data_IF_443195191002
#
_entry.id   IF_443195191002
#
_cell.length_a   1.000
_cell.length_b   1.000
_cell.length_c   1.000
_cell.angle_alpha   90.00
_cell.angle_beta   90.00
_cell.angle_gamma   90.00
#
_symmetry.space_group_name_H-M   'P 1'
#
loop_
_entity.id
_entity.type
_entity.pdbx_description
1 polymer ?
#
# COMPACT_ATOMS: atom_id res chain seq x y z
N UNK A 1 5.49 27.27 6.96
CA UNK A 1 6.24 25.89 6.47
C UNK A 1 5.20 24.59 6.54
N UNK A 2 4.91 24.16 5.41
CA UNK A 2 3.88 22.99 5.38
C UNK A 2 4.70 21.51 6.53
N UNK A 3 3.97 21.69 7.73
CA UNK A 3 4.22 20.34 8.28
C UNK A 3 4.01 18.75 7.43
N UNK A 4 4.60 17.98 7.19
CA UNK A 4 4.99 16.77 6.65
C UNK A 4 4.69 15.82 7.44
N UNK A 5 3.98 15.05 7.36
CA UNK A 5 3.63 13.89 8.58
C UNK A 5 4.54 13.01 7.94
N UNK A 6 5.64 11.98 9.12
CA UNK A 6 5.89 10.40 8.03
C UNK A 6 5.17 9.16 8.95
N UNK A 7 4.78 8.53 8.29
CA UNK A 7 4.47 7.05 8.34
C UNK A 7 5.45 6.04 7.05
N UNK A 8 5.69 5.10 7.67
CA UNK A 8 6.51 4.01 7.52
C UNK A 8 6.20 3.83 6.10
N UNK A 9 7.35 3.22 5.18
CA UNK A 9 7.65 2.29 4.40
C UNK A 9 7.15 3.01 2.44
N UNK A 10 6.57 4.32 2.83
CA UNK A 10 6.87 5.23 1.35
C UNK A 10 6.56 6.22 2.18
N UNK A 11 6.88 7.52 0.73
CA UNK A 11 7.07 8.70 1.61
C UNK A 11 5.52 9.24 1.47
N UNK A 12 5.15 9.02 2.53
CA UNK A 12 3.60 9.29 2.65
C UNK A 12 4.28 10.81 3.36
N UNK A 13 4.34 12.08 2.44
CA UNK A 13 3.84 13.24 3.13
C UNK A 13 2.73 13.48 3.46
N UNK A 14 2.10 13.43 4.38
CA UNK A 14 0.51 14.07 4.57
C UNK A 14 0.31 15.64 5.34
N UNK A 15 -0.18 16.53 4.76
CA UNK A 15 -0.21 17.71 4.57
C UNK A 15 -1.61 17.97 5.89
N UNK A 16 -0.88 18.62 7.43
CA UNK A 16 -1.89 18.88 8.10
C UNK A 16 -2.43 20.38 7.58
N UNK A 17 -4.16 20.37 7.96
CA UNK A 17 -4.82 21.34 7.22
C UNK A 17 -5.33 22.14 8.27
N UNK A 18 -5.68 21.70 9.77
CA UNK A 18 -6.75 22.17 10.35
C UNK A 18 -6.24 21.19 11.77
N UNK A 19 -6.07 21.79 13.01
CA UNK A 19 -5.86 21.06 14.17
C UNK A 19 -7.22 21.86 14.94
N UNK A 20 -8.42 21.15 15.20
CA UNK A 20 -9.66 21.68 15.75
C UNK A 20 -10.40 20.40 16.89
N UNK A 21 -9.64 20.82 18.74
CA UNK A 21 -10.21 20.20 19.48
C UNK A 21 -9.63 19.11 19.81
N UNK A 22 -10.50 17.62 19.66
CA UNK A 22 -9.73 15.99 19.83
C UNK A 22 -9.40 15.32 18.30
N UNK A 23 -9.59 16.03 17.46
CA UNK A 23 -8.64 15.78 16.06
C UNK A 23 -8.11 17.19 14.80
N UNK A 24 -7.08 15.96 14.37
CA UNK A 24 -6.63 17.00 13.71
C UNK A 24 -6.81 16.62 12.22
N UNK A 25 -7.18 17.29 10.90
CA UNK A 25 -7.25 17.17 9.43
C UNK A 25 -5.96 17.16 8.73
N UNK A 26 -6.08 15.85 8.53
CA UNK A 26 -4.73 15.53 7.53
C UNK A 26 -4.90 15.18 6.04
N UNK A 27 -4.77 15.77 4.85
CA UNK A 27 -4.72 15.85 3.57
C UNK A 27 -3.47 14.65 3.12
N UNK A 28 -4.13 13.43 3.16
CA UNK A 28 -2.94 11.92 2.43
C UNK A 28 -2.30 13.08 1.17
N UNK A 29 -1.43 11.65 0.84
CA UNK A 29 -0.95 11.96 -0.62
C UNK A 29 -1.83 11.63 -2.11
N UNK A 30 -2.59 10.80 -1.98
CA UNK A 30 -3.90 10.43 -2.36
C UNK A 30 -4.73 11.16 -2.50
N UNK A 31 -4.73 12.57 -2.03
CA UNK A 31 -5.89 13.01 -1.98
C UNK A 31 -7.19 13.18 -0.95
N UNK A 32 -7.18 12.15 -0.50
CA UNK A 32 -8.12 11.41 0.80
C UNK A 32 -7.99 12.62 2.25
N UNK A 33 -8.53 13.14 2.82
CA UNK A 33 -8.69 13.82 3.96
C UNK A 33 -9.83 13.48 4.85
N UNK A 34 -8.65 13.04 5.67
CA UNK A 34 -9.30 12.20 7.06
C UNK A 34 -8.84 13.09 8.45
N UNK A 35 -9.47 12.76 9.55
CA UNK A 35 -9.54 12.71 10.77
C UNK A 35 -8.43 11.95 11.48
N UNK A 36 -7.45 12.60 12.43
CA UNK A 36 -6.44 11.79 12.96
C UNK A 36 -6.75 12.03 14.56
N UNK A 37 -6.80 11.48 15.53
CA UNK A 37 -6.62 11.59 16.58
C UNK A 37 -5.57 13.09 17.19
N UNK A 38 -5.23 14.44 17.77
CA UNK A 38 -4.50 15.33 17.97
C UNK A 38 -3.54 14.76 18.99
N UNK A 39 -3.62 13.75 20.01
CA UNK A 39 -2.84 13.35 20.76
C UNK A 39 -1.80 11.94 19.71
N UNK A 40 -2.02 11.63 18.69
CA UNK A 40 -0.71 11.20 17.48
C UNK A 40 0.14 11.53 17.65
N UNK A 41 1.41 10.73 17.80
CA UNK A 41 2.47 11.90 17.69
C UNK A 41 2.87 11.96 15.94
N UNK A 42 4.04 12.81 15.84
CA UNK A 42 3.82 12.99 14.32
C UNK A 42 5.70 13.18 13.98
N UNK A 43 5.74 13.11 13.06
CA UNK A 43 7.54 13.58 12.64
C UNK A 43 7.37 14.52 11.29
N UNK A 44 7.97 15.58 11.90
CA UNK A 44 7.67 16.86 11.04
C UNK A 44 9.36 16.90 10.58
N UNK A 45 9.18 17.33 8.97
CA UNK A 45 10.56 16.78 8.53
C UNK A 45 10.01 16.45 6.77
N UNK A 46 11.27 16.17 6.28
CA UNK A 46 11.01 15.02 4.87
C UNK A 46 11.82 13.67 5.47
N UNK A 47 11.45 12.62 4.69
CA UNK A 47 11.78 11.32 4.68
C UNK A 47 13.14 11.28 4.30
N UNK A 48 14.30 10.86 4.92
CA UNK A 48 15.78 10.31 4.39
C UNK A 48 15.67 9.36 3.17
N UNK A 49 16.72 9.44 2.70
CA UNK A 49 17.03 8.21 1.86
C UNK A 49 16.37 8.27 0.74
N UNK A 50 16.04 9.17 -0.13
CA UNK A 50 14.66 9.33 -0.97
C UNK A 50 14.78 8.49 -2.26
N UNK A 51 16.03 8.19 -2.35
CA UNK A 51 16.79 7.41 -3.64
C UNK A 51 16.98 5.71 -3.67
N UNK A 52 16.58 4.89 -2.23
CA UNK A 52 16.42 3.56 -2.22
C UNK A 52 15.60 2.83 -2.81
N UNK A 53 14.33 3.92 -3.34
CA UNK A 53 13.79 3.04 -4.44
C UNK A 53 14.43 2.65 -5.86
N UNK A 54 14.76 3.33 -6.13
CA UNK A 54 16.68 3.40 -7.36
C UNK A 54 17.77 2.90 -6.94
N UNK A 55 17.33 1.67 -5.80
CA UNK A 55 18.90 0.84 -5.16
C UNK A 55 18.34 -0.30 -6.29
N UNK A 56 19.45 -0.58 -7.06
CA UNK A 56 19.52 -1.85 -8.32
C UNK A 56 20.11 -3.52 -7.14
N UNK A 57 19.70 -4.60 -6.78
CA UNK A 57 20.53 -5.63 -6.46
C UNK A 57 21.35 -6.26 -6.90
N UNK A 58 21.36 -6.41 -8.01
CA UNK A 58 21.86 -6.61 -9.38
C UNK A 58 22.04 -8.17 -9.42
N UNK A 59 21.97 -8.73 -8.46
CA UNK A 59 21.83 -10.48 -8.43
C UNK A 59 21.03 -10.80 -7.20
N UNK A 60 20.55 -12.07 -7.41
CA UNK A 60 19.74 -12.80 -7.08
C UNK A 60 20.17 -13.29 -5.35
N UNK A 61 21.42 -13.76 -5.40
CA UNK A 61 22.14 -14.08 -3.89
C UNK A 61 21.59 -12.95 -2.98
N UNK A 62 21.91 -11.64 -3.57
CA UNK A 62 21.86 -10.11 -2.47
C UNK A 62 20.86 -10.41 -1.84
N UNK A 63 19.20 -10.66 -2.41
CA UNK A 63 17.78 -10.61 -2.42
C UNK A 63 17.92 -12.10 -0.68
N UNK A 64 18.63 -13.21 -0.93
CA UNK A 64 19.33 -14.26 -0.25
C UNK A 64 20.08 -13.86 1.63
N UNK A 65 20.53 -13.16 0.97
CA UNK A 65 21.20 -12.31 2.21
C UNK A 65 20.65 -11.50 2.97
N UNK A 66 19.53 -10.85 1.95
CA UNK A 66 18.68 -10.05 2.86
C UNK A 66 17.33 -10.83 3.91
N UNK A 67 17.71 -12.79 4.09
CA UNK A 67 16.87 -13.35 4.30
C UNK A 67 15.56 -13.40 3.55
N UNK A 68 15.27 -12.84 1.96
CA UNK A 68 14.39 -13.22 1.30
C UNK A 68 14.29 -14.36 0.37
N UNK A 69 13.68 -15.33 0.42
CA UNK A 69 13.20 -16.47 -0.09
C UNK A 69 12.64 -16.37 -1.46
N UNK A 70 12.88 -17.02 -2.68
CA UNK A 70 12.68 -16.39 -4.21
C UNK A 70 10.97 -17.06 -4.01
N UNK A 71 10.10 -15.99 -4.82
CA UNK A 71 8.87 -16.51 -5.06
C UNK A 71 7.84 -17.01 -6.24
N UNK A 72 7.41 -17.91 -6.20
CA UNK A 72 6.84 -18.72 -7.34
C UNK A 72 5.81 -18.38 -7.50
N UNK A 73 5.82 -17.65 -8.88
CA UNK A 73 4.31 -16.83 -9.77
C UNK A 73 3.36 -17.72 -9.88
N UNK A 74 2.30 -17.00 -9.89
CA UNK A 74 0.78 -17.70 -9.70
C UNK A 74 0.58 -18.61 -11.01
N UNK A 75 1.33 -18.06 -12.23
CA UNK A 75 1.09 -18.44 -13.24
C UNK A 75 2.31 -20.14 -13.55
N UNK A 76 3.01 -19.59 -12.73
CA UNK A 76 3.56 -21.34 -12.87
C UNK A 76 3.21 -22.53 -11.29
N UNK A 77 2.00 -21.75 -10.79
CA UNK A 77 1.36 -23.05 -9.86
C UNK A 77 0.09 -23.80 -10.95
N UNK A 78 0.06 -24.89 -10.14
CA UNK A 78 -0.86 -25.94 -10.16
C UNK A 78 -1.95 -25.54 -10.25
N UNK A 79 -3.16 -25.55 -10.93
CA UNK A 79 -4.60 -24.88 -10.36
C UNK A 79 -4.65 -25.12 -9.14
N UNK A 80 -4.94 -26.44 -8.21
CA UNK A 80 -5.26 -26.39 -6.94
C UNK A 80 -4.18 -25.53 -6.13
N UNK A 81 -3.36 -25.17 -6.15
CA UNK A 81 -2.47 -24.07 -5.39
C UNK A 81 -3.04 -22.37 -5.87
N UNK A 82 -3.17 -22.42 -6.79
CA UNK A 82 -3.52 -21.18 -7.07
C UNK A 82 -4.55 -20.79 -8.57
N UNK A 83 -6.19 -19.92 -8.83
CA UNK A 83 -6.76 -19.97 -9.50
C UNK A 83 -6.25 -19.39 -10.95
N UNK A 84 -5.40 -19.07 -11.45
CA UNK A 84 -4.48 -18.59 -12.09
C UNK A 84 -3.33 -19.44 -12.92
N UNK A 85 -3.26 -20.84 -11.87
CA UNK A 85 -2.04 -21.56 -12.21
C UNK A 85 -2.99 -22.83 -13.08
N UNK A 86 -2.15 -23.53 -13.70
CA UNK A 86 -2.65 -24.38 -14.67
C UNK A 86 -2.51 -24.06 -16.37
N UNK A 87 -2.88 -24.89 -17.62
CA UNK A 87 -3.04 -24.74 -18.36
C UNK A 87 -1.33 -25.09 -19.16
N UNK A 88 -1.37 -24.85 -20.62
CA UNK A 88 0.15 -25.64 -21.53
C UNK A 88 0.80 -23.97 -21.73
N UNK A 89 1.94 -24.51 -21.35
CA UNK A 89 2.55 -23.35 -21.80
C UNK A 89 2.45 -21.83 -20.64
N UNK A 90 2.58 -20.57 -21.30
CA UNK A 90 2.21 -19.44 -20.65
C UNK A 90 0.62 -19.15 -20.61
N UNK A 91 -0.09 -19.29 -19.64
CA UNK A 91 -1.57 -19.67 -20.17
C UNK A 91 -1.50 -18.23 -19.00
N UNK A 92 -2.30 -17.33 -19.79
CA UNK A 92 -2.73 -16.08 -18.73
C UNK A 92 -3.65 -16.65 -17.36
N UNK A 93 -4.06 -17.56 -17.68
CA UNK A 93 -5.25 -18.04 -16.57
C UNK A 93 -6.71 -16.71 -16.67
N UNK A 94 -6.85 -16.24 -17.70
CA UNK A 94 -7.80 -15.03 -17.24
C UNK A 94 -7.47 -14.29 -16.60
N UNK A 95 -8.70 -13.49 -16.00
CA UNK A 95 -8.83 -12.28 -15.39
C UNK A 95 -7.72 -12.67 -14.14
N UNK A 96 -6.97 -11.44 -13.83
CA UNK A 96 -6.26 -11.36 -12.68
C UNK A 96 -6.33 -11.72 -10.92
N UNK A 97 -6.22 -12.88 -10.46
CA UNK A 97 -6.94 -13.43 -9.28
C UNK A 97 -5.90 -13.30 -8.25
N UNK A 98 -6.23 -13.40 -6.67
CA UNK A 98 -5.80 -13.55 -5.54
C UNK A 98 -5.69 -14.98 -5.60
N UNK A 99 -4.83 -15.06 -4.59
CA UNK A 99 -4.78 -17.24 -4.33
C UNK A 99 -6.06 -17.51 -3.96
N UNK A 100 -7.20 -16.55 -3.30
CA UNK A 100 -8.41 -16.36 -2.52
C UNK A 100 -9.67 -16.28 -3.77
N UNK A 101 -9.15 -15.94 -5.03
CA UNK A 101 -10.09 -15.43 -6.58
C UNK A 101 -10.36 -14.41 -6.00
N UNK A 102 -10.03 -13.17 -5.09
CA UNK A 102 -10.54 -12.00 -5.10
C UNK A 102 -9.80 -10.93 -6.49
N UNK A 103 -10.55 -10.22 -7.07
CA UNK A 103 -9.82 -9.64 -8.11
C UNK A 103 -9.00 -8.92 -7.87
N UNK A 104 -7.91 -8.87 -8.79
CA UNK A 104 -6.23 -8.15 -8.13
C UNK A 104 -6.49 -6.50 -8.45
N UNK A 105 -7.32 -6.39 -9.51
CA UNK A 105 -7.01 -5.28 -10.44
C UNK A 105 -8.43 -4.44 -9.90
N UNK A 106 -8.87 -3.12 -9.61
CA UNK A 106 -9.78 -2.85 -9.60
C UNK A 106 -10.80 -2.48 -8.26
N UNK A 107 -10.60 -4.16 -7.83
CA UNK A 107 -11.11 -4.03 -6.70
C UNK A 107 -10.93 -3.42 -5.33
N UNK A 108 -12.22 -2.84 -4.86
CA UNK A 108 -12.24 -2.31 -3.35
C UNK A 108 -11.96 -3.27 -2.37
N UNK A 109 -10.64 -3.08 -1.96
CA UNK A 109 -10.48 -4.46 -0.63
C UNK A 109 -11.16 -3.78 0.89
N UNK A 110 -11.00 -2.11 0.80
CA UNK A 110 -11.60 -1.78 2.05
C UNK A 110 -12.78 -2.44 2.02
N UNK A 111 -13.46 -2.92 3.86
CA UNK A 111 -14.41 -3.30 4.67
C UNK A 111 -15.41 -1.80 4.37
N UNK A 112 -16.83 -2.30 4.29
CA UNK A 112 -17.92 -0.73 3.94
C UNK A 112 -18.18 -0.93 5.32
N UNK A 113 -18.32 -1.75 6.41
CA UNK A 113 -18.27 -1.46 7.43
C UNK A 113 -17.70 -1.23 8.91
N UNK A 114 -16.44 -0.88 8.04
CA UNK A 114 -15.10 -0.53 8.67
C UNK A 114 -15.39 0.84 9.58
N UNK A 115 -15.70 0.82 11.23
CA UNK A 115 -15.57 1.97 12.02
C UNK A 115 -15.23 2.95 11.73
N UNK A 116 -13.28 3.20 10.97
CA UNK A 116 -12.72 4.46 10.56
C UNK A 116 -13.26 5.00 9.40
N UNK A 117 -14.62 4.39 8.92
CA UNK A 117 -15.21 5.38 7.60
C UNK A 117 -15.48 6.94 8.06
N UNK A 118 -16.03 6.74 9.37
CA UNK A 118 -16.46 7.97 10.05
C UNK A 118 -15.32 8.92 10.30
N UNK A 119 -14.14 8.62 10.12
CA UNK A 119 -13.32 9.88 9.64
C UNK A 119 -12.52 10.47 8.76
N UNK A 120 -13.21 9.35 7.56
CA UNK A 120 -12.77 10.00 5.95
C UNK A 120 -13.81 11.12 5.83
N UNK A 121 -13.79 12.67 5.65
CA UNK A 121 -14.41 13.30 5.46
C UNK A 121 -14.18 13.56 3.80
N UNK A 122 -13.12 13.66 2.95
CA UNK A 122 -12.91 13.23 1.59
C UNK A 122 -12.57 12.55 0.97
N UNK A 123 -12.82 11.19 0.05
CA UNK A 123 -12.40 10.50 -0.79
C UNK A 123 -11.60 10.68 -2.02
N UNK A 124 -10.76 10.66 -1.61
CA UNK A 124 -9.61 10.68 -3.34
C UNK A 124 -11.03 10.70 -4.19
N UNK A 125 -10.83 11.21 -5.14
CA UNK A 125 -11.14 11.38 -6.30
C UNK A 125 -10.51 10.91 -7.17
N UNK A 126 -11.43 9.52 -7.88
CA UNK A 126 -10.29 8.81 -9.17
C UNK A 126 -10.29 9.55 -10.31
#
# INVERSE_FOLDING_TARGET
MNPSLVGSEMCIRDRLMAREGKFATIKLPSGETRLVLSNCFATIGVVSNSDHQLTVSGKAGRTRWLGRRPRTRPVAMNPVDHPMGGGEGRASGGHPRSRKGIPAKGFRTRSKTKESNKYIIERRNK
#
